data_IF_103515452185
#
_entry.id   IF_103515452185
#
_cell.length_a   1.000
_cell.length_b   1.000
_cell.length_c   1.000
_cell.angle_alpha   90.00
_cell.angle_beta   90.00
_cell.angle_gamma   90.00
#
_symmetry.space_group_name_H-M   'P 1'
#
loop_
_entity.id
_entity.type
_entity.pdbx_description
1 polymer ?
#
# COMPACT_ATOMS: atom_id res chain seq x y z
N UNK A 1 2.49 -5.67 10.43
CA UNK A 1 3.33 -3.79 10.39
C UNK A 1 4.08 -4.50 11.72
N UNK A 2 4.85 -3.31 11.86
CA UNK A 2 6.19 -3.93 13.14
C UNK A 2 5.48 -2.71 14.47
N UNK A 3 5.64 -3.69 15.52
CA UNK A 3 4.88 -2.86 16.64
C UNK A 3 5.84 -3.57 18.27
N UNK A 4 5.56 -2.84 18.91
CA UNK A 4 6.27 -2.96 20.30
C UNK A 4 5.47 -2.24 21.55
N UNK A 5 5.51 -2.92 22.41
CA UNK A 5 4.72 -2.00 23.69
C UNK A 5 5.97 -1.60 24.38
N UNK A 6 5.99 -0.37 25.18
CA UNK A 6 6.75 0.70 25.82
C UNK A 6 6.43 0.20 27.18
N UNK A 7 7.13 0.56 27.97
CA UNK A 7 7.49 0.54 29.68
C UNK A 7 6.27 0.48 29.99
N UNK A 8 5.50 1.35 30.07
CA UNK A 8 4.17 1.69 30.27
C UNK A 8 2.52 0.29 29.11
N UNK A 9 3.12 -0.38 28.54
CA UNK A 9 2.34 -1.31 28.05
C UNK A 9 1.67 -0.51 26.99
N UNK A 10 1.84 0.76 26.15
CA UNK A 10 1.81 1.64 25.44
C UNK A 10 2.17 0.88 24.18
N UNK A 11 1.43 0.69 22.97
CA UNK A 11 1.69 0.13 21.64
C UNK A 11 2.46 1.26 21.12
N UNK A 12 3.33 0.82 20.50
CA UNK A 12 4.36 1.83 19.36
C UNK A 12 4.88 0.71 17.84
N UNK A 13 5.19 1.97 17.11
CA UNK A 13 5.05 1.74 15.88
C UNK A 13 5.82 2.64 15.19
N UNK A 14 7.15 2.29 14.15
CA UNK A 14 8.09 3.05 13.55
C UNK A 14 7.21 4.03 12.65
N UNK A 15 5.82 3.30 12.24
CA UNK A 15 5.23 4.04 10.92
C UNK A 15 4.17 3.87 11.28
N UNK A 16 3.01 5.13 12.02
CA UNK A 16 2.38 5.93 12.61
C UNK A 16 1.14 5.68 12.00
N UNK A 17 1.22 5.86 10.64
CA UNK A 17 0.01 6.02 9.87
C UNK A 17 -0.18 4.90 8.66
N UNK A 18 1.07 4.06 8.64
CA UNK A 18 0.86 3.06 7.62
C UNK A 18 -0.76 2.76 7.68
N UNK A 19 -0.97 1.41 8.73
CA UNK A 19 -2.05 1.03 8.69
C UNK A 19 -3.54 1.29 7.84
N UNK A 20 -3.86 2.96 8.91
CA UNK A 20 -4.77 3.75 8.60
C UNK A 20 -4.67 3.95 6.88
N UNK A 21 -3.59 4.85 6.65
CA UNK A 21 -3.05 4.64 4.76
C UNK A 21 -2.81 3.69 4.12
N UNK A 22 -3.10 2.62 4.38
CA UNK A 22 -3.12 1.27 3.63
C UNK A 22 -4.29 0.88 3.57
N UNK A 23 -5.11 1.50 4.39
CA UNK A 23 -6.72 0.97 4.30
C UNK A 23 -7.48 1.49 3.04
N UNK A 24 -8.34 0.37 2.14
CA UNK A 24 -8.66 0.61 1.42
C UNK A 24 -9.73 2.22 0.94
N UNK A 25 -10.29 2.68 1.64
CA UNK A 25 -11.22 3.42 1.98
C UNK A 25 -10.14 5.00 1.59
N UNK A 26 -8.29 4.65 2.60
CA UNK A 26 -7.57 6.01 2.68
C UNK A 26 -7.12 5.93 1.47
N UNK A 27 -6.35 4.70 0.97
CA UNK A 27 -6.30 4.30 -0.36
C UNK A 27 -6.87 5.33 -1.72
N UNK A 28 -8.25 5.05 -1.50
CA UNK A 28 -9.51 5.64 -2.68
C UNK A 28 -9.15 7.48 -2.18
N UNK A 29 -9.37 7.47 -1.41
CA UNK A 29 -9.27 9.08 -1.25
C UNK A 29 -7.91 9.95 -1.52
N UNK A 30 -6.97 8.90 -1.46
CA UNK A 30 -5.29 9.27 -1.62
C UNK A 30 -4.81 9.13 -3.25
N UNK A 31 -5.23 8.05 -3.86
CA UNK A 31 -5.05 7.99 -4.99
C UNK A 31 -5.79 8.89 -6.02
N UNK A 32 -7.28 9.27 -5.94
CA UNK A 32 -8.04 9.72 -6.61
C UNK A 32 -7.56 11.36 -7.15
N UNK A 33 -6.68 11.81 -6.47
CA UNK A 33 -5.77 12.93 -6.80
C UNK A 33 -5.06 13.41 -7.78
N UNK A 34 -4.83 11.30 -8.00
CA UNK A 34 -3.59 11.35 -9.39
C UNK A 34 -4.22 10.15 -10.27
N UNK A 35 -4.87 9.77 -10.04
CA UNK A 35 -5.34 8.81 -11.17
C UNK A 35 -7.06 8.54 -11.05
N UNK A 36 -7.40 9.41 -12.51
CA UNK A 36 -8.63 9.69 -13.08
C UNK A 36 -9.63 8.14 -12.81
N UNK A 37 -10.44 8.22 -12.27
CA UNK A 37 -11.53 7.46 -12.97
C UNK A 37 -11.69 5.94 -14.17
N UNK A 38 -11.56 5.00 -13.96
CA UNK A 38 -11.92 3.88 -15.08
C UNK A 38 -10.97 3.82 -15.13
N UNK A 39 -9.90 4.09 -14.47
CA UNK A 39 -8.25 3.62 -14.66
C UNK A 39 -7.95 2.33 -14.58
N UNK A 40 -6.83 1.44 -15.16
CA UNK A 40 -7.00 0.19 -14.28
C UNK A 40 -5.38 0.09 -13.04
N UNK A 41 -5.71 -0.23 -12.07
CA UNK A 41 -4.72 -0.49 -11.07
C UNK A 41 -4.20 -1.60 -10.71
N UNK A 42 -2.81 -1.70 -10.70
CA UNK A 42 -2.39 -2.99 -10.33
C UNK A 42 -1.80 -3.21 -8.97
N UNK A 43 -2.78 -4.18 -8.33
CA UNK A 43 -2.42 -4.08 -6.52
C UNK A 43 -1.02 -5.21 -6.97
N UNK A 44 -0.03 -4.57 -6.43
CA UNK A 44 1.55 -5.39 -5.82
C UNK A 44 1.30 -5.36 -4.08
N UNK A 45 0.35 -6.19 -3.86
CA UNK A 45 0.46 -6.10 -2.36
C UNK A 45 0.99 -7.90 -1.65
N UNK A 46 0.88 -7.64 -0.38
CA UNK A 46 1.35 -9.18 0.46
C UNK A 46 -0.02 -9.19 1.13
N UNK A 47 -1.21 -8.37 1.03
CA UNK A 47 -2.10 -8.69 2.09
C UNK A 47 -2.88 -9.80 1.72
N UNK A 48 -3.52 -10.71 2.97
CA UNK A 48 -3.65 -11.95 2.26
C UNK A 48 -5.41 -12.01 2.57
N UNK A 49 -5.59 -10.86 3.13
CA UNK A 49 -7.45 -11.30 2.97
C UNK A 49 -8.12 -10.85 1.44
N UNK A 50 -8.63 -12.04 1.21
CA UNK A 50 -9.72 -11.52 0.29
C UNK A 50 -10.36 -10.87 -0.18
N UNK A 51 -10.38 -10.17 -1.39
CA UNK A 51 -10.95 -9.14 -1.49
C UNK A 51 -11.10 -7.85 -0.32
N UNK A 52 -9.64 -7.70 0.00
CA UNK A 52 -9.23 -6.13 0.75
C UNK A 52 -9.56 -4.93 0.12
N UNK A 53 -8.95 -5.36 -1.20
CA UNK A 53 -8.97 -3.90 -1.87
C UNK A 53 -10.13 -3.55 -2.95
N UNK A 54 -11.24 -5.13 -2.59
CA UNK A 54 -12.43 -4.45 -3.18
C UNK A 54 -13.05 -3.03 -3.55
N UNK A 55 -13.17 -2.42 -2.12
CA UNK A 55 -13.86 -0.70 -2.54
C UNK A 55 -13.51 -0.42 -2.79
N UNK A 56 -12.38 -0.37 -3.58
CA UNK A 56 -11.46 -0.01 -4.90
C UNK A 56 -12.31 0.47 -6.16
N UNK A 57 -13.21 -0.83 -6.47
CA UNK A 57 -13.23 -1.38 -7.68
C UNK A 57 -14.70 -0.42 -7.71
N UNK A 58 -15.62 0.38 -6.74
CA UNK A 58 -16.13 1.50 -7.21
C UNK A 58 -15.78 2.95 -7.97
N UNK A 59 -14.51 2.59 -8.47
CA UNK A 59 -13.94 3.93 -9.13
C UNK A 59 -12.68 2.86 -9.88
N UNK A 60 -11.91 2.06 -9.27
CA UNK A 60 -10.95 1.49 -10.44
C UNK A 60 -11.34 0.33 -11.04
N UNK A 61 -10.82 -0.19 -12.20
CA UNK A 61 -10.76 -1.21 -12.46
C UNK A 61 -9.51 -2.37 -11.67
N UNK A 62 -9.62 -2.92 -11.17
CA UNK A 62 -8.65 -3.65 -10.19
C UNK A 62 -7.81 -5.35 -11.02
N UNK A 63 -6.81 -5.08 -10.87
CA UNK A 63 -5.95 -6.23 -11.30
C UNK A 63 -5.18 -6.87 -10.45
N UNK A 64 -4.45 -7.82 -10.40
CA UNK A 64 -3.49 -8.75 -9.63
C UNK A 64 -2.72 -9.91 -10.20
N UNK A 65 -1.84 -10.02 -9.45
CA UNK A 65 -0.86 -11.00 -10.31
C UNK A 65 -1.72 -12.36 -10.74
N UNK A 66 -2.92 -12.51 -9.82
CA UNK A 66 -3.80 -13.43 -9.77
C UNK A 66 -4.22 -13.86 -10.97
N UNK A 67 -4.83 -12.44 -11.51
CA UNK A 67 -5.21 -12.61 -13.03
C UNK A 67 -4.73 -13.11 -14.07
N UNK A 68 -3.04 -13.17 -14.19
CA UNK A 68 -2.19 -13.61 -15.08
C UNK A 68 -2.04 -15.22 -14.63
N UNK A 69 -2.49 -15.48 -13.87
CA UNK A 69 -1.80 -17.12 -13.27
C UNK A 69 -1.83 -18.09 -14.44
N UNK A 70 -2.48 -18.54 -15.50
CA UNK A 70 -2.36 -19.16 -16.67
C UNK A 70 -1.00 -18.81 -17.28
N UNK A 71 -0.28 -17.68 -17.18
CA UNK A 71 1.40 -17.47 -18.18
C UNK A 71 2.11 -17.39 -16.62
N UNK A 72 1.95 -16.99 -15.19
CA UNK A 72 2.30 -16.83 -14.14
C UNK A 72 3.02 -18.53 -13.37
N UNK A 73 1.74 -18.84 -12.87
CA UNK A 73 1.89 -20.32 -12.30
C UNK A 73 2.92 -21.61 -13.07
N UNK A 74 3.05 -21.61 -14.32
CA UNK A 74 4.23 -22.49 -14.85
C UNK A 74 5.91 -22.03 -14.86
N UNK A 75 5.76 -20.79 -14.41
CA UNK A 75 6.80 -19.79 -14.36
C UNK A 75 7.43 -19.36 -12.85
N UNK A 76 6.36 -19.73 -12.00
CA UNK A 76 6.75 -19.24 -10.81
C UNK A 76 7.09 -20.26 -10.01
N UNK A 77 8.01 -20.49 -9.28
CA UNK A 77 8.64 -21.22 -8.50
C UNK A 77 8.61 -20.90 -6.93
N UNK A 78 8.40 -19.56 -6.15
CA UNK A 78 8.64 -18.87 -5.51
C UNK A 78 8.54 -17.36 -5.27
N UNK A 79 8.14 -16.58 -4.22
CA UNK A 79 7.87 -15.22 -3.89
C UNK A 79 9.19 -14.29 -4.52
N UNK A 80 10.08 -14.71 -4.52
CA UNK A 80 10.88 -13.51 -5.31
C UNK A 80 10.83 -13.72 -6.94
N UNK A 81 10.50 -14.83 -7.71
CA UNK A 81 10.18 -14.57 -8.55
C UNK A 81 8.84 -13.46 -9.05
N UNK A 82 7.61 -13.91 -8.46
CA UNK A 82 6.53 -13.39 -8.19
C UNK A 82 7.12 -11.71 -8.10
N UNK A 83 7.73 -11.44 -7.18
CA UNK A 83 7.88 -10.26 -6.71
C UNK A 83 9.18 -9.10 -7.59
N UNK A 84 9.92 -10.09 -8.76
CA UNK A 84 10.53 -9.65 -9.94
C UNK A 84 9.49 -9.09 -11.04
N UNK A 85 8.69 -9.98 -10.85
CA UNK A 85 7.37 -9.92 -12.15
C UNK A 85 6.81 -8.89 -12.10
N UNK A 86 5.69 -8.94 -10.86
CA UNK A 86 5.25 -7.50 -10.26
C UNK A 86 6.34 -6.63 -10.71
N UNK A 87 7.14 -6.26 -10.16
CA UNK A 87 7.79 -4.96 -9.92
C UNK A 87 8.55 -4.71 -11.72
N UNK A 88 8.48 -5.60 -12.83
CA UNK A 88 8.30 -5.31 -14.19
C UNK A 88 7.03 -4.50 -14.27
N UNK A 89 5.75 -5.32 -14.11
CA UNK A 89 4.69 -4.67 -14.35
C UNK A 89 4.82 -3.65 -13.97
N UNK A 90 5.03 -2.74 -12.80
CA UNK A 90 5.20 -1.61 -11.77
C UNK A 90 5.88 -0.65 -12.88
N UNK A 91 6.92 -1.26 -12.98
CA UNK A 91 8.22 -0.49 -14.52
C UNK A 91 7.31 0.34 -15.45
N UNK A 92 6.54 -0.70 -15.84
CA UNK A 92 5.56 -0.06 -17.28
C UNK A 92 4.57 0.33 -17.07
N UNK A 93 3.82 1.03 -15.42
CA UNK A 93 3.12 2.10 -15.16
C UNK A 93 2.91 3.19 -15.54
N UNK A 94 2.13 4.17 -16.05
CA UNK A 94 1.94 5.35 -16.86
C UNK A 94 1.90 6.29 -15.09
N UNK A 95 1.30 5.67 -13.90
CA UNK A 95 1.82 6.07 -12.31
C UNK A 95 2.02 5.02 -11.51
N UNK A 96 3.00 5.45 -10.91
CA UNK A 96 3.46 4.71 -9.70
C UNK A 96 3.45 4.60 -8.05
N UNK A 97 2.48 4.15 -7.71
CA UNK A 97 2.41 4.63 -6.13
C UNK A 97 2.81 3.46 -5.11
N UNK A 98 3.69 4.35 -4.13
CA UNK A 98 4.61 3.35 -3.20
C UNK A 98 3.88 3.30 -2.00
N UNK A 99 4.25 2.18 -1.20
CA UNK A 99 3.76 2.18 0.15
C UNK A 99 3.82 3.88 0.92
N UNK A 100 5.61 3.57 1.03
CA UNK A 100 6.19 4.54 1.67
C UNK A 100 6.54 5.90 0.69
N UNK A 101 6.45 7.11 1.62
CA UNK A 101 7.38 8.09 0.83
C UNK A 101 8.90 7.37 0.96
N UNK A 102 9.33 7.48 -0.25
CA UNK A 102 10.95 7.68 -1.06
C UNK A 102 11.58 8.75 -1.08
N UNK A 103 11.23 9.70 -1.80
CA UNK A 103 11.71 10.97 -2.37
C UNK A 103 10.61 11.98 -2.78
N UNK A 104 10.90 12.54 -2.85
CA UNK A 104 9.76 14.32 -2.59
C UNK A 104 9.16 14.10 -3.55
N UNK A 105 9.37 13.82 -4.96
CA UNK A 105 8.47 13.80 -5.79
C UNK A 105 8.08 12.08 -5.87
N UNK A 106 7.82 11.22 -5.13
CA UNK A 106 7.62 9.59 -5.25
C UNK A 106 5.89 10.02 -4.98
N UNK A 107 5.29 9.64 -5.93
CA UNK A 107 3.30 9.23 -5.03
C UNK A 107 3.97 8.04 -3.93
N UNK A 108 3.21 8.25 -2.77
CA UNK A 108 2.69 7.15 -1.66
C UNK A 108 1.69 7.19 -0.85
N UNK A 109 1.10 6.43 -0.36
CA UNK A 109 -0.06 6.17 0.47
C UNK A 109 0.34 6.80 1.34
N UNK A 110 1.26 6.76 2.34
CA UNK A 110 2.15 7.27 3.54
C UNK A 110 3.10 8.00 3.49
N UNK A 111 2.62 9.25 4.47
CA UNK A 111 3.84 10.14 4.31
C UNK A 111 4.92 9.98 5.48
N UNK A 112 5.21 8.42 5.72
CA UNK A 112 5.90 7.87 6.88
C UNK A 112 7.29 7.34 5.94
N UNK A 113 8.42 7.77 6.36
CA UNK A 113 9.18 7.67 5.69
C UNK A 113 9.61 6.27 5.65
N UNK A 114 10.47 5.64 4.28
CA UNK A 114 10.30 4.13 4.69
C UNK A 114 11.67 3.70 5.59
N UNK A 115 12.39 4.41 5.44
CA UNK A 115 13.72 4.21 6.86
C UNK A 115 13.21 4.69 7.82
N UNK A 116 12.52 4.36 9.02
CA UNK A 116 12.44 5.16 10.35
C UNK A 116 12.70 3.91 11.28
N UNK A 117 14.53 4.64 11.47
CA UNK A 117 15.33 3.79 12.66
C UNK A 117 15.09 3.94 14.08
N UNK A 118 14.18 5.31 14.38
CA UNK A 118 14.51 5.90 15.54
C UNK A 118 13.44 6.27 16.94
N UNK A 119 12.50 6.66 15.49
CA UNK A 119 11.26 7.38 16.15
C UNK A 119 9.58 6.37 16.57
N UNK A 120 9.94 5.74 17.31
CA UNK A 120 8.38 5.00 18.31
C UNK A 120 7.93 5.70 18.48
N UNK A 121 6.53 5.59 17.42
CA UNK A 121 5.51 6.56 17.92
C UNK A 121 4.23 5.80 18.46
N UNK A 122 2.80 6.36 18.57
CA UNK A 122 1.49 6.08 18.80
C UNK A 122 1.09 5.53 17.50
N UNK A 123 0.46 4.24 16.72
CA UNK A 123 -0.21 3.98 15.71
C UNK A 123 -0.97 5.21 15.98
N UNK A 124 -1.74 5.63 14.53
CA UNK A 124 -3.19 6.47 14.10
C UNK A 124 -3.81 5.55 12.85
N UNK A 125 -5.10 5.40 13.88
CA UNK A 125 -6.06 4.68 13.25
C UNK A 125 -6.96 5.67 12.58
N UNK A 126 -6.94 6.45 12.68
CA UNK A 126 -8.60 7.17 12.71
C UNK A 126 -7.83 8.77 11.93
N UNK A 127 -8.90 8.98 10.83
CA UNK A 127 -8.70 10.69 10.66
C UNK A 127 -8.40 11.47 11.76
N UNK A 128 -7.55 12.63 11.52
CA UNK A 128 -7.45 13.58 12.11
C UNK A 128 -8.61 14.39 11.93
N UNK A 129 -9.73 14.60 12.74
CA UNK A 129 -10.95 15.53 12.74
C UNK A 129 -9.99 16.84 11.63
N UNK A 130 -10.40 17.42 10.91
CA UNK A 130 -9.83 18.47 10.90
C UNK A 130 -10.52 19.34 11.73
N UNK A 131 -9.46 20.21 12.37
CA UNK A 131 -9.96 21.27 13.81
C UNK A 131 -11.03 22.14 12.83
N UNK A 132 -11.92 21.96 13.46
CA UNK A 132 -13.17 23.55 13.35
C UNK A 132 -12.08 24.79 13.13
#
# INVERSE_FOLDING_TARGET
MKTRKDRFGVLRTLHPHLDRDTRPEFILRRIEKWVPAGRTVFIASNEKTPGFFSPLSVRYKLTYSSNYSSILDPLIENNYQLFMIERLILMGAKTFIKTFKGDDMDLSLTDDPKKNTKNWQKPVYTMDEEGS
#
